data_IF_426363016778
#
_entry.id   IF_426363016778
#
_cell.length_a   1.000
_cell.length_b   1.000
_cell.length_c   1.000
_cell.angle_alpha   90.00
_cell.angle_beta   90.00
_cell.angle_gamma   90.00
#
_symmetry.space_group_name_H-M   'P 1'
#
loop_
_entity.id
_entity.type
_entity.pdbx_description
1 polymer ?
#
# COMPACT_ATOMS: atom_id res chain seq x y z
N UNK A 1 29.31 19.65 7.16
CA UNK A 1 29.21 18.73 8.12
C UNK A 1 28.03 18.01 7.49
N UNK A 2 28.85 16.48 6.66
CA UNK A 2 27.63 15.42 6.00
C UNK A 2 27.46 14.77 6.24
N UNK A 3 25.87 14.43 6.74
CA UNK A 3 25.33 13.59 7.10
C UNK A 3 24.89 12.67 5.93
N UNK A 4 25.57 11.57 5.54
CA UNK A 4 24.85 10.45 4.50
C UNK A 4 23.64 9.27 5.08
N UNK A 5 22.64 10.35 4.80
CA UNK A 5 21.64 8.58 5.05
C UNK A 5 21.13 8.10 3.98
N UNK A 6 22.29 7.13 3.52
CA UNK A 6 21.97 5.83 2.66
C UNK A 6 20.99 5.12 3.78
N UNK A 7 19.97 5.62 3.08
CA UNK A 7 18.75 4.34 3.26
C UNK A 7 19.08 3.17 2.35
N UNK A 8 18.97 2.27 2.72
CA UNK A 8 19.03 0.98 1.99
C UNK A 8 17.54 0.36 1.15
N UNK A 9 17.27 0.81 0.21
CA UNK A 9 16.19 -0.08 -0.54
C UNK A 9 15.94 -1.18 -0.44
N UNK A 10 15.80 -1.74 1.02
CA UNK A 10 15.08 -3.03 1.07
C UNK A 10 13.69 -2.66 0.72
N UNK A 11 13.64 -4.10 -0.28
CA UNK A 11 12.08 -4.05 -1.01
C UNK A 11 11.53 -4.20 0.42
N UNK A 12 10.08 -3.80 0.23
CA UNK A 12 9.04 -3.61 1.17
C UNK A 12 8.73 -4.75 1.58
N UNK A 13 8.47 -5.47 1.01
CA UNK A 13 8.23 -6.71 1.10
C UNK A 13 9.22 -7.92 1.93
N UNK A 14 10.52 -7.43 1.58
CA UNK A 14 11.08 -7.89 2.77
C UNK A 14 10.79 -7.79 3.86
N UNK A 15 10.72 -6.20 4.48
CA UNK A 15 10.42 -6.28 5.62
C UNK A 15 9.65 -6.83 6.04
N UNK A 16 8.50 -6.86 5.55
CA UNK A 16 7.28 -7.54 5.70
C UNK A 16 7.67 -8.56 6.46
N UNK A 17 8.05 -9.23 5.10
CA UNK A 17 8.72 -10.94 5.69
C UNK A 17 9.60 -11.25 6.52
N UNK A 18 10.11 -10.20 6.95
CA UNK A 18 11.38 -10.45 8.00
C UNK A 18 10.35 -10.08 9.77
N UNK A 19 9.09 -9.25 9.51
CA UNK A 19 8.43 -9.21 10.51
C UNK A 19 7.53 -10.04 10.67
N UNK A 20 7.18 -11.18 9.56
CA UNK A 20 6.44 -12.35 9.72
C UNK A 20 4.82 -12.01 9.58
N UNK A 21 5.03 -10.63 8.96
CA UNK A 21 3.36 -10.35 8.25
C UNK A 21 2.95 -10.76 6.92
N UNK A 22 3.78 -10.94 6.53
CA UNK A 22 3.27 -11.71 5.41
C UNK A 22 4.37 -12.73 4.72
N UNK A 23 4.13 -14.00 4.14
CA UNK A 23 4.62 -15.12 3.73
C UNK A 23 5.06 -15.42 2.59
N UNK A 24 6.48 -15.92 1.55
CA UNK A 24 6.39 -15.48 0.31
C UNK A 24 6.29 -17.21 -0.60
N UNK A 25 5.48 -17.81 -1.10
CA UNK A 25 6.14 -18.95 -1.80
C UNK A 25 6.06 -19.11 -3.49
N UNK A 26 6.36 -19.84 -3.63
CA UNK A 26 6.74 -20.03 -5.21
C UNK A 26 5.52 -20.55 -5.45
N UNK A 27 4.94 -19.79 -7.02
CA UNK A 27 3.71 -20.59 -7.27
C UNK A 27 3.43 -21.75 -8.15
N UNK A 28 2.97 -22.28 -7.91
CA UNK A 28 3.20 -23.99 -8.57
C UNK A 28 2.91 -23.91 -9.38
N UNK A 29 2.24 -23.39 -10.54
CA UNK A 29 1.87 -22.86 -11.69
C UNK A 29 2.56 -22.19 -12.26
N UNK A 30 4.05 -21.52 -12.04
CA UNK A 30 4.91 -21.09 -12.84
C UNK A 30 5.83 -20.64 -11.59
N UNK A 31 7.24 -21.39 -11.39
CA UNK A 31 8.20 -21.18 -10.18
C UNK A 31 9.08 -20.16 -10.80
N UNK A 32 8.48 -19.28 -11.92
CA UNK A 32 9.07 -17.61 -11.66
C UNK A 32 8.61 -16.53 -11.05
N UNK A 33 7.83 -17.26 -10.99
CA UNK A 33 6.64 -16.24 -9.82
C UNK A 33 6.64 -16.58 -8.48
N UNK A 34 6.69 -15.21 -7.53
CA UNK A 34 6.82 -15.45 -5.81
C UNK A 34 5.39 -14.89 -5.08
N UNK A 35 4.37 -16.04 -5.11
CA UNK A 35 3.25 -15.60 -4.49
C UNK A 35 3.21 -14.66 -2.77
N UNK A 36 2.95 -13.71 -2.80
CA UNK A 36 3.13 -12.63 -1.24
C UNK A 36 2.12 -13.11 -1.21
N UNK A 37 1.36 -13.51 0.39
CA UNK A 37 0.30 -13.65 1.40
C UNK A 37 0.48 -12.86 2.74
N UNK A 38 -0.59 -12.50 3.27
CA UNK A 38 -0.36 -11.81 4.36
C UNK A 38 -0.36 -13.25 5.64
N UNK A 39 0.27 -13.47 6.20
CA UNK A 39 0.31 -14.24 7.62
C UNK A 39 -1.29 -13.79 8.59
N UNK A 40 -1.41 -14.45 9.36
CA UNK A 40 -2.62 -14.71 10.33
C UNK A 40 -2.10 -13.10 10.97
N UNK A 41 -1.01 -12.93 11.46
CA UNK A 41 -0.12 -11.77 11.83
C UNK A 41 -0.49 -10.26 11.42
N UNK A 42 -0.24 -10.50 9.74
CA UNK A 42 -0.41 -9.55 8.67
C UNK A 42 -1.63 -9.25 8.87
N UNK A 43 -2.97 -10.11 8.85
CA UNK A 43 -4.25 -9.88 8.68
C UNK A 43 -4.72 -9.19 9.88
N UNK A 44 -4.53 -9.59 11.02
CA UNK A 44 -4.50 -9.54 12.55
C UNK A 44 -4.13 -7.07 12.49
N UNK A 45 -2.93 -7.75 12.11
CA UNK A 45 -2.27 -6.00 11.67
C UNK A 45 -3.15 -5.01 10.67
N UNK A 46 -3.58 -5.24 9.40
CA UNK A 46 -4.64 -4.88 8.84
C UNK A 46 -6.40 -4.35 9.43
N UNK A 47 -6.73 -5.36 10.28
CA UNK A 47 -7.78 -5.14 10.87
C UNK A 47 -7.27 -3.86 12.00
N UNK A 48 -5.60 -3.82 12.47
CA UNK A 48 -5.99 -2.87 13.62
C UNK A 48 -6.15 -1.31 12.84
N UNK A 49 -5.57 -1.40 11.45
CA UNK A 49 -5.35 0.17 10.92
C UNK A 49 -6.70 0.25 10.39
N UNK A 50 -7.44 -0.84 9.72
CA UNK A 50 -8.99 -0.20 9.20
C UNK A 50 -9.75 0.21 10.36
N UNK A 51 -9.45 -0.26 11.49
CA UNK A 51 -9.96 0.08 12.47
C UNK A 51 -9.66 1.50 13.54
N UNK A 52 -8.56 2.15 12.70
CA UNK A 52 -8.12 3.46 13.45
C UNK A 52 -8.58 4.07 12.24
N UNK A 53 -9.61 5.29 12.94
CA UNK A 53 -10.06 6.32 11.85
C UNK A 53 -9.00 7.13 11.23
N UNK A 54 -8.84 7.24 10.17
CA UNK A 54 -8.08 7.77 9.29
C UNK A 54 -8.89 9.05 8.62
N UNK A 55 -9.53 10.25 9.21
CA UNK A 55 -10.39 11.27 8.51
C UNK A 55 -10.10 11.76 7.89
N UNK A 56 -10.84 11.69 6.58
CA UNK A 56 -10.37 12.41 5.28
C UNK A 56 -9.82 14.16 5.40
N UNK A 57 -8.96 14.88 5.13
CA UNK A 57 -8.55 16.65 5.38
C UNK A 57 -9.72 17.16 5.28
N UNK A 58 -9.72 18.37 6.50
CA UNK A 58 -10.77 19.45 5.37
C UNK A 58 -11.57 19.44 4.62
N UNK A 59 -9.81 20.14 3.33
CA UNK A 59 -10.05 20.16 2.42
C UNK A 59 -10.92 19.23 1.51
N UNK A 60 -11.18 17.84 1.99
CA UNK A 60 -11.85 17.09 1.03
C UNK A 60 -13.47 16.73 1.90
N UNK A 61 -13.56 16.97 3.01
CA UNK A 61 -14.80 16.93 3.53
C UNK A 61 -15.64 17.77 3.57
N UNK A 62 -14.84 19.74 2.75
CA UNK A 62 -15.45 20.36 2.34
C UNK A 62 -16.18 20.39 1.35
N UNK A 63 -16.19 19.52 0.34
CA UNK A 63 -16.36 18.92 -0.95
C UNK A 63 -17.89 18.43 -1.03
N UNK A 64 -18.60 18.71 -1.89
CA UNK A 64 -20.07 17.70 -2.33
C UNK A 64 -19.79 16.54 -3.08
N UNK A 65 -20.65 15.49 -2.98
CA UNK A 65 -20.82 14.29 -3.28
C UNK A 65 -20.91 14.50 -4.67
N UNK A 66 -20.86 15.59 -5.73
CA UNK A 66 -20.92 16.20 -7.44
C UNK A 66 -18.95 16.31 -7.72
N UNK A 67 -18.21 16.60 -6.51
CA UNK A 67 -16.84 17.34 -6.53
C UNK A 67 -15.95 16.22 -6.44
N UNK A 68 -16.48 15.16 -5.26
CA UNK A 68 -15.48 14.49 -4.90
C UNK A 68 -15.34 13.43 -6.45
N UNK A 69 -16.87 12.84 -6.98
CA UNK A 69 -16.94 12.11 -8.47
C UNK A 69 -15.92 12.87 -9.31
N UNK A 70 -16.07 14.23 -9.18
CA UNK A 70 -14.84 14.82 -10.33
C UNK A 70 -13.57 14.60 -9.89
N UNK A 71 -13.20 15.00 -9.12
CA UNK A 71 -11.58 14.74 -8.37
C UNK A 71 -11.22 12.87 -8.67
N UNK A 72 -11.98 12.09 -7.59
CA UNK A 72 -11.78 10.26 -8.26
C UNK A 72 -11.90 10.47 -9.76
N UNK A 73 -12.57 10.85 -10.80
CA UNK A 73 -12.47 10.88 -11.83
C UNK A 73 -11.10 11.21 -12.50
N UNK A 74 -10.43 13.07 -12.04
CA UNK A 74 -9.18 12.66 -12.32
C UNK A 74 -8.43 12.29 -11.97
N UNK A 75 -8.11 11.89 -10.31
CA UNK A 75 -6.81 10.55 -10.05
C UNK A 75 -6.66 9.86 -11.01
N UNK A 76 -7.89 9.19 -10.78
CA UNK A 76 -7.83 7.84 -12.03
C UNK A 76 -7.51 8.10 -13.72
N UNK A 77 -7.81 8.93 -13.84
CA UNK A 77 -6.75 9.14 -15.30
C UNK A 77 -5.70 9.88 -15.09
N UNK A 78 -5.43 10.38 -13.59
CA UNK A 78 -3.51 10.45 -13.80
C UNK A 78 -2.36 9.49 -13.53
N UNK A 79 -3.81 8.11 -12.46
CA UNK A 79 -3.15 6.92 -12.37
C UNK A 79 -3.15 6.28 -13.52
N UNK A 80 -3.87 5.99 -14.10
CA UNK A 80 -3.63 4.98 -15.57
C UNK A 80 -2.85 5.73 -16.61
N UNK A 81 -2.19 7.01 -16.39
CA UNK A 81 -0.98 7.36 -17.33
C UNK A 81 0.24 7.35 -16.55
N UNK A 82 0.00 6.77 -15.43
CA UNK A 82 1.80 6.84 -14.57
C UNK A 82 1.99 5.18 -14.89
N UNK A 83 1.00 4.23 -14.63
CA UNK A 83 1.30 2.92 -15.39
C UNK A 83 1.64 2.95 -16.19
N UNK A 84 1.80 3.29 -17.29
CA UNK A 84 3.00 3.02 -18.85
C UNK A 84 3.85 2.89 -18.89
#
# INVERSE_FOLDING_TARGET
MRQPSTRLRRPVVNDLEGRGLVAREIDPANRRCKIVSLTEDGQAMVRMIDATEDPAPEALTSLDDADLKRLQSILVRIQSLSDR
#
